data_IF_503923313509
#
_entry.id   IF_503923313509
#
_cell.length_a   1.000
_cell.length_b   1.000
_cell.length_c   1.000
_cell.angle_alpha   90.00
_cell.angle_beta   90.00
_cell.angle_gamma   90.00
#
_symmetry.space_group_name_H-M   'P 1'
#
loop_
_entity.id
_entity.type
_entity.pdbx_description
1 polymer ?
#
# COMPACT_ATOMS: atom_id res chain seq x y z
N UNK A 1 -27.30 -10.64 27.43
CA UNK A 1 -25.72 -9.93 27.81
C UNK A 1 -25.76 -9.35 25.73
N UNK A 2 -26.20 -8.13 25.59
CA UNK A 2 -26.02 -8.09 24.45
C UNK A 2 -24.64 -8.37 23.72
N UNK A 3 -24.40 -9.21 22.98
CA UNK A 3 -23.10 -9.60 22.31
C UNK A 3 -22.13 -8.03 21.54
N UNK A 4 -21.75 -7.20 22.20
CA UNK A 4 -20.90 -6.07 22.13
C UNK A 4 -20.15 -6.70 20.63
N UNK A 5 -20.04 -6.79 19.82
CA UNK A 5 -19.33 -7.11 18.08
C UNK A 5 -17.64 -6.69 18.70
N UNK A 6 -17.19 -7.55 19.11
CA UNK A 6 -15.57 -7.28 19.30
C UNK A 6 -15.07 -6.49 17.64
N UNK A 7 -14.30 -5.19 17.60
CA UNK A 7 -13.88 -5.08 16.11
C UNK A 7 -13.24 -5.89 15.31
N UNK A 8 -12.49 -6.24 16.06
CA UNK A 8 -11.68 -8.01 15.44
C UNK A 8 -12.79 -8.80 14.98
N UNK A 9 -13.84 -9.35 15.55
CA UNK A 9 -15.07 -10.12 15.15
C UNK A 9 -15.42 -9.76 13.43
N UNK A 10 -15.71 -8.85 14.01
CA UNK A 10 -16.73 -7.98 13.28
C UNK A 10 -15.69 -8.03 11.71
N UNK A 11 -14.61 -7.27 11.87
CA UNK A 11 -13.51 -7.39 10.51
C UNK A 11 -13.22 -8.79 10.39
N UNK A 12 -12.73 -9.90 11.29
CA UNK A 12 -12.97 -11.04 10.63
C UNK A 12 -14.16 -11.17 9.84
N UNK A 13 -15.11 -11.13 10.48
CA UNK A 13 -16.68 -11.80 9.56
C UNK A 13 -16.47 -10.87 8.24
N UNK A 14 -16.24 -9.70 8.00
CA UNK A 14 -16.69 -9.04 7.00
C UNK A 14 -15.11 -9.58 5.53
N UNK A 15 -14.11 -9.91 6.26
CA UNK A 15 -13.16 -10.18 5.67
C UNK A 15 -13.11 -11.51 4.99
N UNK A 16 -13.51 -13.10 5.33
CA UNK A 16 -14.19 -14.20 5.38
C UNK A 16 -15.02 -14.24 4.49
N UNK A 17 -16.14 -13.20 4.10
CA UNK A 17 -17.12 -13.15 3.62
C UNK A 17 -16.83 -13.08 2.29
N UNK A 18 -15.70 -13.20 1.68
CA UNK A 18 -14.84 -12.48 0.65
C UNK A 18 -13.49 -13.86 0.01
N UNK A 19 -12.98 -13.57 1.29
CA UNK A 19 -11.62 -14.40 1.38
C UNK A 19 -11.38 -15.48 1.89
N UNK A 20 -10.91 -16.49 1.99
CA UNK A 20 -10.42 -17.09 2.70
C UNK A 20 -10.25 -17.56 4.09
N UNK A 21 -9.12 -16.71 3.81
CA UNK A 21 -9.18 -15.86 5.54
C UNK A 21 -8.84 -14.31 5.34
N UNK A 22 -8.48 -13.72 6.78
CA UNK A 22 -8.14 -13.16 6.93
C UNK A 22 -6.80 -12.50 6.73
N UNK A 23 -5.62 -13.63 6.65
CA UNK A 23 -4.44 -13.07 6.41
C UNK A 23 -4.61 -13.18 4.62
N UNK A 24 -5.03 -13.88 3.96
CA UNK A 24 -5.29 -13.89 2.50
C UNK A 24 -5.61 -12.77 1.88
N UNK A 25 -7.31 -12.03 3.07
CA UNK A 25 -7.51 -10.80 2.35
C UNK A 25 -5.94 -10.29 2.66
N UNK A 26 -5.38 -10.07 3.35
CA UNK A 26 -4.01 -8.98 3.72
C UNK A 26 -3.56 -8.89 2.47
N UNK A 27 -3.08 -10.14 1.94
CA UNK A 27 -2.00 -10.74 1.13
C UNK A 27 -2.80 -10.15 -0.31
N UNK A 28 -4.10 -10.32 -0.30
CA UNK A 28 -4.61 -9.91 -2.05
C UNK A 28 -4.52 -8.23 -1.61
N UNK A 29 -4.88 -7.44 -0.66
CA UNK A 29 -5.12 -6.01 -0.57
C UNK A 29 -3.47 -5.57 -0.88
N UNK A 30 -2.84 -5.45 -0.50
CA UNK A 30 -1.31 -5.49 -0.22
C UNK A 30 -0.93 -5.87 -1.26
N UNK A 31 -1.32 -7.10 -2.45
CA UNK A 31 -1.13 -6.80 -3.63
C UNK A 31 -1.65 -5.96 -4.77
N UNK A 32 -2.61 -5.58 -4.50
CA UNK A 32 -3.33 -4.87 -5.42
C UNK A 32 -2.79 -3.32 -5.01
N UNK A 33 -3.02 -3.01 -4.08
CA UNK A 33 -1.74 -1.92 -3.89
C UNK A 33 -0.45 -1.66 -4.54
N UNK A 34 0.46 -2.81 -4.33
CA UNK A 34 1.63 -2.62 -5.25
C UNK A 34 1.66 -2.82 -6.59
N UNK A 35 0.50 -3.73 -6.87
CA UNK A 35 0.24 -3.14 -8.33
C UNK A 35 0.06 -2.50 -8.95
N UNK A 36 -1.19 -1.05 -8.06
CA UNK A 36 -1.34 0.33 -8.45
C UNK A 36 -0.42 1.31 -8.34
N UNK A 37 0.59 1.06 -7.36
CA UNK A 37 2.09 1.91 -6.86
C UNK A 37 3.04 1.57 -8.16
N UNK A 38 3.27 0.21 -8.71
CA UNK A 38 3.86 0.19 -10.33
C UNK A 38 3.32 1.25 -11.14
N UNK A 39 2.29 0.86 -11.51
CA UNK A 39 1.36 1.94 -12.39
C UNK A 39 1.27 3.54 -11.30
N UNK A 40 1.62 3.77 -10.52
CA UNK A 40 2.24 5.20 -10.21
C UNK A 40 3.14 5.55 -10.51
N UNK A 41 4.88 4.45 -10.23
CA UNK A 41 6.05 4.69 -10.47
C UNK A 41 5.80 4.55 -12.05
N UNK A 42 5.31 4.18 -13.30
CA UNK A 42 5.28 4.15 -14.51
C UNK A 42 4.39 5.52 -14.78
N UNK A 43 3.38 5.80 -14.46
CA UNK A 43 2.84 7.21 -14.80
C UNK A 43 4.06 8.57 -14.34
N UNK A 44 4.45 8.81 -13.30
CA UNK A 44 4.73 9.25 -13.08
C UNK A 44 5.88 10.25 -13.58
N UNK A 45 6.94 8.47 -14.24
CA UNK A 45 8.47 8.54 -14.94
C UNK A 45 7.95 9.42 -16.14
N UNK A 46 6.50 8.52 -16.67
CA UNK A 46 5.70 9.18 -17.75
C UNK A 46 5.71 11.00 -17.80
N UNK A 47 5.04 11.33 -16.81
CA UNK A 47 4.67 12.68 -16.34
C UNK A 47 6.52 13.35 -16.66
N UNK A 48 6.98 13.16 -15.29
CA UNK A 48 8.63 13.41 -15.56
C UNK A 48 8.99 13.30 -17.12
N UNK A 49 8.90 12.65 -18.16
CA UNK A 49 8.96 12.85 -19.35
C UNK A 49 10.37 11.43 -19.80
N UNK A 50 10.17 10.90 -18.73
CA UNK A 50 11.39 9.81 -18.60
C UNK A 50 11.11 8.41 -19.45
N UNK A 51 9.74 8.43 -19.72
CA UNK A 51 9.27 7.36 -20.40
C UNK A 51 8.39 7.40 -21.39
N UNK A 52 8.69 8.88 -21.94
CA UNK A 52 7.89 9.13 -23.34
C UNK A 52 7.61 8.21 -24.63
N UNK A 53 8.41 7.72 -24.96
CA UNK A 53 9.18 6.07 -25.94
C UNK A 53 8.06 5.40 -25.17
N UNK A 54 8.01 4.80 -24.25
CA UNK A 54 7.68 3.13 -23.89
C UNK A 54 6.14 3.81 -23.63
N UNK A 55 5.50 4.44 -22.54
CA UNK A 55 4.44 4.50 -21.67
C UNK A 55 3.87 6.12 -23.66
N UNK A 56 2.61 5.61 -24.10
CA UNK A 56 2.42 6.23 -25.07
C UNK A 56 1.43 7.08 -24.59
N UNK A 57 1.04 7.22 -23.78
CA UNK A 57 -0.15 7.97 -23.43
C UNK A 57 0.25 9.29 -23.19
N UNK A 58 -0.43 10.20 -23.93
CA UNK A 58 -0.16 11.83 -23.79
C UNK A 58 -0.71 12.19 -22.59
N UNK A 59 -0.71 13.45 -22.31
CA UNK A 59 -1.48 14.23 -21.43
C UNK A 59 -2.92 14.88 -22.39
N UNK A 60 -4.26 15.32 -20.98
CA UNK A 60 -4.48 14.97 -20.32
C UNK A 60 -5.03 13.81 -18.97
N UNK A 61 -4.93 11.89 -20.06
CA UNK A 61 -5.06 11.19 -19.66
C UNK A 61 -3.90 9.91 -18.58
N UNK A 62 -3.08 10.81 -18.66
CA UNK A 62 -1.93 10.43 -18.07
C UNK A 62 -1.96 10.68 -16.27
N UNK A 63 -2.38 11.81 -16.51
CA UNK A 63 -2.43 12.62 -15.22
C UNK A 63 -3.72 12.11 -14.53
N UNK A 64 -4.83 11.93 -15.16
CA UNK A 64 -6.06 11.16 -14.65
C UNK A 64 -5.72 9.84 -13.91
N UNK A 65 -5.13 9.08 -14.60
CA UNK A 65 -4.58 7.47 -14.16
C UNK A 65 -3.57 7.67 -13.24
N UNK A 66 -2.45 8.71 -12.93
CA UNK A 66 -1.53 8.77 -11.78
C UNK A 66 -2.71 8.80 -10.46
N UNK A 67 -3.25 10.07 -10.98
CA UNK A 67 -4.35 10.59 -9.65
C UNK A 67 -5.10 9.26 -8.96
N UNK A 68 -5.57 8.90 -10.01
CA UNK A 68 -7.14 7.64 -9.44
C UNK A 68 -6.09 6.25 -8.97
N UNK A 69 -5.15 6.01 -9.71
CA UNK A 69 -4.57 4.55 -9.27
C UNK A 69 -3.71 4.80 -7.44
N UNK A 70 -3.39 6.18 -7.72
CA UNK A 70 -2.92 6.22 -6.49
C UNK A 70 -3.51 6.37 -5.39
N UNK A 71 -4.73 7.24 -5.36
CA UNK A 71 -6.16 6.97 -4.36
C UNK A 71 -6.79 5.72 -4.30
N UNK A 72 -6.89 4.85 -5.38
CA UNK A 72 -7.18 3.07 -5.17
C UNK A 72 -5.89 2.76 -4.22
N UNK A 73 -4.48 2.96 -4.64
CA UNK A 73 -3.70 2.38 -4.02
C UNK A 73 -3.66 2.37 -2.63
N UNK A 74 -3.36 3.68 -2.40
CA UNK A 74 -4.01 4.09 -1.04
C UNK A 74 -4.81 3.40 0.05
N UNK A 75 -6.35 3.17 -0.62
CA UNK A 75 -7.43 2.88 -0.28
C UNK A 75 -7.26 1.26 -0.10
N UNK A 76 -6.93 0.27 -1.14
CA UNK A 76 -6.33 -1.20 -1.19
C UNK A 76 -4.89 -1.18 0.58
N UNK A 77 -4.43 0.52 0.88
CA UNK A 77 -3.58 0.00 1.69
C UNK A 77 -3.87 0.18 2.99
N UNK A 78 -5.63 0.50 3.23
CA UNK A 78 -6.26 0.48 4.31
C UNK A 78 -6.64 -0.60 5.49
N UNK A 79 -7.41 -1.44 4.72
CA UNK A 79 -7.91 -2.59 5.06
C UNK A 79 -6.69 -3.15 5.85
N UNK A 80 -5.68 -3.09 5.27
CA UNK A 80 -4.18 -4.08 5.45
C UNK A 80 -4.04 -3.01 7.10
N UNK A 81 -3.31 -1.63 6.73
CA UNK A 81 -3.04 -0.81 7.88
C UNK A 81 -4.09 -1.02 8.99
N UNK A 82 -5.37 -1.13 8.88
CA UNK A 82 -6.74 -0.90 9.72
C UNK A 82 -6.33 -2.23 10.94
N UNK A 83 -6.00 -4.07 9.98
CA UNK A 83 -5.59 -4.83 10.89
C UNK A 83 -4.38 -4.27 11.40
N UNK A 84 -3.28 -4.10 10.92
CA UNK A 84 -2.09 -3.81 11.55
C UNK A 84 -2.06 -2.96 12.78
N UNK A 85 -2.96 -1.77 12.70
CA UNK A 85 -2.80 -0.84 13.46
C UNK A 85 -3.43 -1.21 15.19
N UNK A 86 -4.95 -1.58 14.65
CA UNK A 86 -5.70 -1.42 15.11
C UNK A 86 -6.42 -2.56 15.86
N UNK A 87 -5.90 -3.47 15.08
CA UNK A 87 -6.55 -5.37 15.91
C UNK A 87 -5.34 -5.82 16.35
N UNK A 88 -3.99 -5.50 15.71
CA UNK A 88 -2.47 -6.41 16.47
C UNK A 88 -2.06 -5.37 17.13
N UNK A 89 -1.83 -4.01 16.79
CA UNK A 89 -1.27 -2.92 17.41
C UNK A 89 0.43 -3.01 16.83
N UNK A 90 1.06 -2.03 16.92
CA UNK A 90 2.52 -2.03 17.66
C UNK A 90 3.07 -3.05 17.79
N UNK A 91 3.86 -3.92 17.48
CA UNK A 91 4.73 -5.22 17.79
C UNK A 91 6.21 -5.04 18.06
N UNK A 92 6.65 -5.79 18.98
CA UNK A 92 8.15 -5.84 19.45
C UNK A 92 8.60 -7.51 19.66
N UNK A 93 7.66 -8.57 19.26
CA UNK A 93 7.49 -9.92 19.96
C UNK A 93 8.95 -10.24 18.65
N UNK A 94 9.49 -10.14 17.69
CA UNK A 94 10.80 -10.32 17.40
C UNK A 94 11.48 -9.11 16.08
N UNK A 95 12.47 -9.81 15.53
CA UNK A 95 12.60 -8.82 14.84
C UNK A 95 12.17 -8.57 13.71
N UNK A 96 11.68 -9.36 12.92
CA UNK A 96 10.59 -9.64 11.41
C UNK A 96 9.24 -8.44 11.89
N UNK A 97 9.07 -8.54 13.17
CA UNK A 97 7.70 -8.54 13.47
C UNK A 97 8.06 -6.78 13.50
N UNK A 98 9.20 -6.04 14.37
CA UNK A 98 9.81 -4.46 14.83
C UNK A 98 9.79 -3.81 13.26
N UNK A 99 10.60 -4.72 12.20
CA UNK A 99 10.89 -4.52 10.92
C UNK A 99 9.42 -4.00 10.35
N UNK A 100 8.66 -4.97 10.05
CA UNK A 100 7.35 -4.53 9.74
C UNK A 100 6.84 -3.47 10.34
N UNK A 101 6.27 -3.38 11.15
CA UNK A 101 5.69 -2.20 11.90
C UNK A 101 6.29 -1.03 11.98
N UNK A 102 7.37 -1.00 12.56
CA UNK A 102 8.10 0.13 11.42
C UNK A 102 8.04 0.61 10.09
N UNK A 103 8.04 -0.07 8.86
CA UNK A 103 7.85 0.22 8.15
C UNK A 103 6.35 0.12 7.66
N UNK A 104 5.55 0.01 7.78
CA UNK A 104 3.89 -0.07 7.91
C UNK A 104 4.04 1.17 8.33
N UNK A 105 4.43 1.66 9.98
CA UNK A 105 4.11 3.11 9.74
C UNK A 105 4.55 4.11 9.27
N UNK A 106 6.18 3.95 8.76
CA UNK A 106 7.27 5.09 7.89
C UNK A 106 5.97 5.01 6.38
N UNK A 107 5.40 3.64 5.81
CA UNK A 107 4.68 4.42 4.41
C UNK A 107 2.87 5.26 4.88
N UNK A 108 2.88 5.82 5.84
CA UNK A 108 1.67 6.32 5.93
C UNK A 108 2.47 8.04 6.22
N UNK A 109 4.10 8.26 6.99
CA UNK A 109 4.47 9.22 7.73
C UNK A 109 4.98 9.87 6.14
N UNK A 110 5.42 8.50 5.20
CA UNK A 110 6.10 9.09 3.62
C UNK A 110 4.68 9.53 2.98
N UNK A 111 3.29 9.35 2.85
CA UNK A 111 2.41 9.74 2.63
C UNK A 111 1.78 10.56 3.01
N UNK A 112 1.81 11.22 4.17
CA UNK A 112 1.67 12.12 4.86
C UNK A 112 2.45 13.23 4.49
N UNK A 113 3.73 13.66 4.24
CA UNK A 113 4.90 14.31 3.91
C UNK A 113 4.86 14.33 2.23
N UNK A 114 4.29 13.30 1.31
CA UNK A 114 3.98 13.59 -0.09
C UNK A 114 2.49 14.39 -0.10
N UNK A 115 1.84 14.54 0.68
CA UNK A 115 0.44 15.44 0.77
C UNK A 115 0.95 16.91 0.93
N UNK A 116 1.81 16.73 2.04
CA UNK A 116 2.16 18.26 2.34
C UNK A 116 3.48 19.11 1.08
N UNK A 117 4.10 17.74 0.25
CA UNK A 117 4.71 18.41 -0.62
C UNK A 117 4.22 18.80 -1.97
N UNK A 118 2.59 18.25 -2.01
CA UNK A 118 1.98 18.13 -3.25
C UNK A 118 0.91 19.83 -2.97
N UNK A 119 0.67 19.97 -1.20
CA UNK A 119 -0.23 21.46 -1.27
C UNK A 119 0.93 22.10 -1.53
N UNK A 120 1.90 22.47 -0.97
CA UNK A 120 2.68 23.70 -0.97
C UNK A 120 3.69 23.79 -2.23
N UNK A 121 3.52 25.07 -2.21
CA UNK A 121 4.31 25.43 -3.98
C UNK A 121 5.66 25.51 -3.62
N UNK A 122 6.47 25.75 -2.66
CA UNK A 122 7.30 26.29 -1.67
C UNK A 122 8.67 25.17 -1.94
N UNK A 123 8.13 23.98 -2.59
CA UNK A 123 9.09 21.93 -2.56
C UNK A 123 9.44 22.75 -3.84
N UNK A 124 10.55 22.46 -3.90
CA UNK A 124 11.54 21.76 -5.01
C UNK A 124 10.94 20.67 -6.00
N UNK A 125 10.49 20.55 -7.15
CA UNK A 125 10.03 19.63 -7.84
C UNK A 125 10.79 17.86 -7.84
N UNK A 126 11.75 17.86 -7.56
CA UNK A 126 12.23 16.30 -7.55
C UNK A 126 11.97 15.79 -5.81
N UNK A 127 11.26 16.63 -5.01
CA UNK A 127 11.12 15.60 -3.90
C UNK A 127 9.90 14.83 -3.65
N UNK A 128 8.84 15.31 -5.24
CA UNK A 128 7.83 14.69 -5.48
C UNK A 128 8.28 13.05 -6.04
N UNK A 129 8.84 12.82 -6.75
CA UNK A 129 9.38 11.31 -7.00
C UNK A 129 10.19 10.82 -5.92
N UNK A 130 11.06 11.45 -5.00
CA UNK A 130 11.73 10.89 -4.07
C UNK A 130 10.44 10.27 -3.19
N UNK A 131 9.37 11.13 -2.74
CA UNK A 131 8.82 10.79 -1.81
C UNK A 131 7.59 9.39 -2.37
N UNK A 132 7.61 9.70 -3.57
CA UNK A 132 6.45 8.21 -4.53
C UNK A 132 7.65 7.26 -4.42
N UNK A 133 8.83 7.78 -4.88
CA UNK A 133 9.93 6.36 -5.23
C UNK A 133 10.15 5.50 -3.82
N UNK A 134 9.86 6.04 -2.41
CA UNK A 134 10.48 6.00 -1.30
C UNK A 134 9.06 5.02 -1.08
N UNK A 135 7.90 5.90 -0.89
CA UNK A 135 6.64 5.13 -0.78
C UNK A 135 6.77 3.65 -1.37
N UNK A 136 6.88 3.61 -2.80
CA UNK A 136 6.93 2.39 -3.61
C UNK A 136 7.52 1.51 -3.22
N UNK A 137 8.98 1.66 -2.64
CA UNK A 137 10.32 1.16 -2.23
C UNK A 137 9.77 0.20 -1.11
N UNK A 138 9.25 0.95 -0.05
CA UNK A 138 8.75 0.42 1.02
C UNK A 138 7.62 -0.24 1.19
N UNK A 139 6.91 -0.01 0.34
CA UNK A 139 5.48 -1.04 0.30
C UNK A 139 6.07 -2.03 -0.69
N UNK A 140 6.48 -2.21 -1.19
CA UNK A 140 7.50 -2.97 -1.96
C UNK A 140 8.36 -4.21 -1.45
N UNK A 141 8.94 -3.66 -0.29
CA UNK A 141 9.51 -4.59 0.19
C UNK A 141 8.84 -4.92 1.77
N UNK A 142 7.85 -4.13 2.23
CA UNK A 142 6.90 -5.14 2.93
C UNK A 142 6.04 -6.23 2.21
N UNK A 143 5.46 -5.90 0.84
CA UNK A 143 4.91 -6.92 0.16
C UNK A 143 6.05 -8.29 -0.01
N UNK A 144 6.90 -7.96 -0.33
CA UNK A 144 7.92 -8.85 -0.51
C UNK A 144 7.75 -9.69 0.77
N UNK A 145 8.59 -9.32 1.79
CA UNK A 145 8.63 -10.18 2.76
C UNK A 145 7.14 -10.67 3.84
N UNK A 146 5.85 -9.97 2.85
CA UNK A 146 4.96 -10.87 3.76
C UNK A 146 3.78 -11.84 2.58
N UNK A 147 3.11 -11.02 1.88
CA UNK A 147 2.25 -11.55 0.25
C UNK A 147 2.50 -12.42 0.08
N UNK A 148 4.08 -12.11 -0.79
CA UNK A 148 5.41 -12.94 -1.67
C UNK A 148 5.24 -14.32 -1.04
N UNK A 149 5.88 -13.71 0.52
CA UNK A 149 6.10 -14.90 1.31
C UNK A 149 4.73 -16.02 1.33
N UNK A 150 4.01 -15.57 1.87
CA UNK A 150 2.80 -16.23 2.05
C UNK A 150 2.02 -17.01 0.56
N UNK A 151 2.09 -16.40 -0.75
CA UNK A 151 2.01 -17.05 -1.61
C UNK A 151 2.92 -18.34 -2.07
N UNK A 152 3.92 -18.32 -1.37
CA UNK A 152 4.91 -19.16 -2.35
C UNK A 152 5.24 -20.13 -0.97
N UNK A 153 4.95 -20.16 0.34
CA UNK A 153 5.46 -21.20 1.27
C UNK A 153 4.03 -21.68 2.01
N UNK A 154 2.98 -20.56 1.73
CA UNK A 154 1.86 -21.46 2.44
C UNK A 154 1.24 -22.49 1.10
N UNK A 155 1.38 -23.76 1.35
CA UNK A 155 0.48 -24.66 0.42
C UNK A 155 -0.67 -24.68 0.18
N UNK A 156 -1.63 -24.10 -0.69
CA UNK A 156 -2.61 -24.23 -1.37
C UNK A 156 -2.66 -25.51 -1.45
N UNK A 157 -3.22 -26.28 -0.66
CA UNK A 157 -3.91 -27.80 -0.93
C UNK A 157 -5.40 -27.56 -1.77
N UNK A 158 -4.71 -27.96 -2.86
CA UNK A 158 -6.02 -28.40 -3.64
C UNK A 158 -5.27 -29.99 -3.85
#
# INVERSE_FOLDING_TARGET
MPVLLDVSSTYTDIMTSVFSTTIAAKAWFATAAVALALVQVLSAARIYGKLKGIVRIPYPPIGVIHRWSGRFAFVFTLPVAFHCIAILGFQTTDARVIAHSIAGSFVYGVFGAKIFILKDRGYPRWLLPVAGGTLFSVLTALWLTSSLWYFTQVRFGF
#
